data_IF_236044815202
#
_entry.id   IF_236044815202
#
_cell.length_a   1.000
_cell.length_b   1.000
_cell.length_c   1.000
_cell.angle_alpha   90.00
_cell.angle_beta   90.00
_cell.angle_gamma   90.00
#
_symmetry.space_group_name_H-M   'P 1'
#
loop_
_entity.id
_entity.type
_entity.pdbx_description
1 polymer ?
#
# COMPACT_ATOMS: atom_id res chain seq x y z
N UNK A 1 -7.65 -57.63 14.82
CA UNK A 1 -6.81 -56.27 14.31
C UNK A 1 -8.33 -55.17 13.55
N UNK A 2 -8.17 -54.10 13.47
CA UNK A 2 -9.03 -53.05 12.80
C UNK A 2 -7.94 -52.00 11.94
N UNK A 3 -8.66 -52.08 10.88
CA UNK A 3 -7.69 -51.23 9.86
C UNK A 3 -7.58 -49.96 9.82
N UNK A 4 -6.26 -49.39 9.97
CA UNK A 4 -5.95 -47.95 10.45
C UNK A 4 -7.07 -46.83 9.36
N UNK A 5 -7.82 -45.97 10.27
CA UNK A 5 -8.49 -45.24 9.37
C UNK A 5 -7.66 -43.74 9.01
N UNK A 6 -7.79 -43.47 7.67
CA UNK A 6 -6.94 -42.44 7.26
C UNK A 6 -7.47 -41.02 7.44
N UNK A 7 -6.91 -39.79 8.59
CA UNK A 7 -7.51 -38.83 8.74
C UNK A 7 -7.63 -38.06 8.09
N UNK A 8 -8.16 -38.16 6.60
CA UNK A 8 -8.14 -37.18 5.91
C UNK A 8 -9.73 -35.80 6.35
N UNK A 9 -9.18 -35.24 7.65
CA UNK A 9 -10.14 -33.73 7.86
C UNK A 9 -9.86 -33.58 6.43
N UNK A 10 -11.36 -33.01 5.75
CA UNK A 10 -11.56 -31.96 4.44
C UNK A 10 -10.52 -30.55 4.93
N UNK A 11 -9.03 -30.44 4.71
CA UNK A 11 -8.34 -28.96 5.05
C UNK A 11 -9.50 -28.57 3.98
N UNK A 12 -10.76 -27.74 4.55
CA UNK A 12 -11.55 -26.77 4.09
C UNK A 12 -10.63 -25.69 4.10
N UNK A 13 -9.83 -25.26 2.42
CA UNK A 13 -9.31 -24.28 2.40
C UNK A 13 -10.50 -23.18 2.90
N UNK A 14 -10.03 -22.08 3.01
CA UNK A 14 -11.15 -21.14 2.64
C UNK A 14 -10.82 -19.97 1.83
N UNK A 15 -11.71 -20.24 0.66
CA UNK A 15 -11.77 -19.83 -0.58
C UNK A 15 -11.25 -18.20 -0.40
N UNK A 16 -9.77 -18.10 -0.79
CA UNK A 16 -9.10 -16.76 -0.43
C UNK A 16 -10.04 -15.58 -1.67
N UNK A 17 -11.11 -14.94 -1.20
CA UNK A 17 -11.87 -14.47 -2.10
C UNK A 17 -10.55 -13.25 -1.95
N UNK A 18 -10.24 -13.16 -3.02
CA UNK A 18 -9.06 -11.98 -3.28
C UNK A 18 -9.30 -10.83 -3.47
N UNK A 19 -9.16 -10.33 -2.37
CA UNK A 19 -9.82 -8.86 -1.89
C UNK A 19 -8.64 -8.30 -3.03
N UNK A 20 -10.24 -6.94 -4.16
CA UNK A 20 -9.38 -6.30 -5.11
C UNK A 20 -8.40 -5.21 -4.41
N UNK A 21 -7.24 -4.85 -4.78
CA UNK A 21 -6.64 -3.75 -4.26
C UNK A 21 -7.24 -2.42 -4.77
N UNK A 22 -7.12 -1.36 -3.95
CA UNK A 22 -7.43 -0.13 -4.46
C UNK A 22 -6.00 0.74 -4.39
N UNK A 23 -5.97 1.16 -5.76
CA UNK A 23 -4.74 1.95 -6.15
C UNK A 23 -5.08 3.06 -5.47
N UNK A 24 -4.10 4.00 -5.09
CA UNK A 24 -3.50 5.30 -4.50
C UNK A 24 -2.98 6.06 -5.54
N UNK A 25 -3.69 7.11 -5.14
CA UNK A 25 -2.96 7.85 -6.54
C UNK A 25 -1.37 8.56 -6.28
N UNK A 26 -0.62 9.07 -7.42
CA UNK A 26 0.38 9.49 -6.95
C UNK A 26 0.64 10.45 -5.31
N UNK A 27 -0.24 11.65 -6.24
CA UNK A 27 -0.89 12.93 -5.13
C UNK A 27 -0.65 12.78 -3.79
N UNK A 28 -1.71 11.35 -3.53
CA UNK A 28 -1.93 11.03 -1.88
C UNK A 28 -0.63 10.29 -1.79
N UNK A 29 0.28 9.95 -2.39
CA UNK A 29 1.09 9.03 -1.67
C UNK A 29 2.40 9.63 -1.39
N UNK A 30 2.54 10.95 -2.12
CA UNK A 30 3.57 12.07 -2.23
C UNK A 30 3.14 13.19 -1.09
N UNK A 31 1.91 12.99 -0.63
CA UNK A 31 1.29 14.19 0.54
C UNK A 31 1.78 13.21 1.86
N UNK A 32 1.57 11.56 1.80
CA UNK A 32 1.44 11.14 2.98
C UNK A 32 3.19 11.06 3.18
N UNK A 33 4.35 11.11 1.89
CA UNK A 33 5.85 11.52 2.77
C UNK A 33 5.90 12.53 2.93
N UNK A 34 5.40 13.42 2.21
CA UNK A 34 5.48 14.56 2.54
C UNK A 34 5.45 15.38 4.41
N UNK A 35 4.29 14.82 4.46
CA UNK A 35 3.47 15.19 6.10
C UNK A 35 4.31 14.39 7.10
N UNK A 36 5.07 13.09 6.42
CA UNK A 36 5.97 12.22 7.26
C UNK A 36 7.33 12.69 7.59
N UNK A 37 8.04 13.64 6.33
CA UNK A 37 8.92 14.46 6.93
C UNK A 37 8.92 15.64 7.59
N UNK A 38 7.52 16.27 7.43
CA UNK A 38 7.56 17.43 8.94
C UNK A 38 7.18 16.77 9.55
N UNK A 39 8.01 15.97 10.28
CA UNK A 39 7.28 14.99 11.91
C UNK A 39 5.99 14.30 11.85
N UNK A 40 5.05 14.71 11.61
CA UNK A 40 3.68 14.45 11.73
C UNK A 40 3.50 12.63 11.99
N UNK A 41 2.88 12.76 12.73
CA UNK A 41 2.90 11.17 13.57
C UNK A 41 2.10 10.75 12.45
N UNK A 42 2.82 8.80 12.14
CA UNK A 42 1.78 8.08 11.17
C UNK A 42 0.36 7.93 11.51
N UNK A 43 -0.10 8.09 12.64
CA UNK A 43 -1.50 7.96 13.43
C UNK A 43 -2.42 9.45 12.76
N UNK A 44 -2.01 10.25 12.90
CA UNK A 44 -2.70 11.57 11.89
C UNK A 44 -2.36 11.64 11.21
N UNK A 45 -1.59 10.83 9.99
CA UNK A 45 -1.36 11.09 8.53
C UNK A 45 -2.53 9.77 8.22
N UNK A 46 -2.59 8.71 8.50
CA UNK A 46 -3.66 7.94 8.58
C UNK A 46 -5.03 7.78 8.61
N UNK A 47 -5.31 8.65 9.74
CA UNK A 47 -6.65 8.88 9.99
C UNK A 47 -6.95 9.87 8.90
N UNK A 48 -6.20 11.08 8.57
CA UNK A 48 -6.36 12.01 7.63
C UNK A 48 -6.72 11.26 6.06
N UNK A 49 -6.03 10.39 5.51
CA UNK A 49 -6.42 9.77 4.25
C UNK A 49 -7.39 8.74 4.53
N UNK A 50 -7.98 8.61 5.62
CA UNK A 50 -8.97 7.12 6.02
C UNK A 50 -7.78 5.93 5.42
N UNK A 51 -6.79 5.96 6.19
CA UNK A 51 -5.93 4.32 5.56
C UNK A 51 -5.20 3.50 6.81
N UNK A 52 -5.28 2.53 6.49
CA UNK A 52 -4.54 1.91 7.81
C UNK A 52 -2.98 2.31 7.89
N UNK A 53 -2.71 1.95 9.24
CA UNK A 53 -1.09 2.58 9.49
C UNK A 53 0.01 1.55 8.54
N UNK A 54 -0.89 -0.03 8.07
CA UNK A 54 -0.34 -0.91 7.32
C UNK A 54 0.63 -0.47 5.76
N UNK A 55 -0.69 0.55 5.32
CA UNK A 55 -0.40 1.42 4.08
C UNK A 55 0.31 2.29 4.00
N UNK A 56 -0.14 2.96 5.30
CA UNK A 56 1.39 4.38 5.63
C UNK A 56 2.41 3.97 5.72
N UNK A 57 3.07 2.65 6.32
CA UNK A 57 4.53 1.80 6.86
C UNK A 57 4.57 1.45 5.11
N UNK A 58 3.93 1.13 4.17
CA UNK A 58 4.54 0.24 3.18
C UNK A 58 4.57 1.49 2.35
N UNK A 59 3.89 2.63 2.00
CA UNK A 59 4.39 4.17 1.74
C UNK A 59 5.66 4.10 1.94
N UNK A 60 5.59 4.56 3.15
CA UNK A 60 7.22 4.67 3.71
C UNK A 60 8.35 3.86 3.30
N UNK A 61 8.35 2.62 3.14
CA UNK A 61 8.93 1.85 2.42
C UNK A 61 9.51 2.41 1.10
N UNK A 62 8.41 2.75 0.10
CA UNK A 62 8.93 3.30 -1.21
C UNK A 62 8.56 4.65 -1.27
N UNK A 63 9.09 5.10 -0.42
CA UNK A 63 9.00 7.06 -0.29
C UNK A 63 10.12 7.23 -1.16
N UNK A 64 10.96 6.69 -1.71
CA UNK A 64 12.01 7.21 -2.64
C UNK A 64 11.98 6.92 -3.98
N UNK A 65 11.15 6.20 -4.69
CA UNK A 65 10.46 5.45 -5.67
C UNK A 65 9.35 6.35 -5.78
N UNK A 66 8.64 6.83 -5.13
CA UNK A 66 7.74 7.98 -5.50
C UNK A 66 8.08 9.28 -5.43
N UNK A 67 9.04 9.48 -4.65
CA UNK A 67 9.28 10.87 -4.84
C UNK A 67 10.15 11.06 -6.46
N UNK A 68 10.31 10.31 -6.56
CA UNK A 68 11.35 10.13 -8.36
C UNK A 68 10.08 9.53 -9.25
N UNK A 69 9.53 9.30 -9.18
CA UNK A 69 8.09 9.33 -10.13
C UNK A 69 7.44 10.60 -9.79
N UNK A 70 7.72 11.38 -8.97
CA UNK A 70 6.60 12.62 -8.82
C UNK A 70 7.90 13.90 -9.51
N UNK A 71 8.94 13.35 -9.60
CA UNK A 71 10.14 14.37 -10.25
C UNK A 71 9.63 14.25 -11.86
N UNK A 72 9.61 12.41 -12.12
CA UNK A 72 9.40 12.13 -13.41
C UNK A 72 8.41 13.07 -14.30
N UNK A 73 7.20 13.26 -12.99
CA UNK A 73 5.87 12.80 -13.82
C UNK A 73 5.94 15.19 -14.00
N UNK A 74 6.66 15.79 -12.98
CA UNK A 74 6.59 17.49 -13.00
C UNK A 74 7.55 17.89 -14.40
N UNK A 75 8.80 16.84 -14.88
CA UNK A 75 9.82 17.37 -15.66
C UNK A 75 8.91 16.71 -17.44
N UNK A 76 8.46 16.20 -17.32
CA UNK A 76 7.37 15.58 -18.32
C UNK A 76 6.23 16.55 -18.99
N UNK A 77 5.51 17.01 -17.48
CA UNK A 77 4.21 18.06 -17.79
C UNK A 77 5.24 19.40 -18.26
N UNK A 78 6.54 19.66 -17.76
CA UNK A 78 7.59 21.07 -18.32
C UNK A 78 7.90 20.71 -19.80
N UNK A 79 8.12 19.49 -20.40
CA UNK A 79 8.43 19.56 -21.42
C UNK A 79 6.90 19.37 -22.75
N UNK A 80 5.93 19.20 -21.98
CA UNK A 80 5.09 19.39 -22.90
C UNK A 80 3.98 20.65 -23.31
N UNK A 81 4.50 21.55 -22.32
CA UNK A 81 4.15 23.13 -22.22
C UNK A 81 4.85 24.20 -23.80
N UNK A 82 5.46 23.46 -23.72
CA UNK A 82 6.48 24.58 -25.05
C UNK A 82 5.73 24.09 -26.55
#
# INVERSE_FOLDING_TARGET
>A
MPPKCPATSPAMSPSIVKKTRKSLTLEVKLDIVHRHEREEKTNSIARHHGLTLSTVSTIFKSADSIKKAGETASSLQAKRST
#
